data_IF_318787032111
#
_entry.id   IF_318787032111
#
_cell.length_a   1.000
_cell.length_b   1.000
_cell.length_c   1.000
_cell.angle_alpha   90.00
_cell.angle_beta   90.00
_cell.angle_gamma   90.00
#
_symmetry.space_group_name_H-M   'P 1'
#
loop_
_entity.id
_entity.type
_entity.pdbx_description
1 polymer ?
#
# COMPACT_ATOMS: atom_id res chain seq x y z
N UNK A 1 7.98 -9.96 -5.85
CA UNK A 1 8.34 -9.15 -5.31
C UNK A 1 7.10 -8.86 -4.25
N UNK A 2 6.19 -8.38 -5.03
CA UNK A 2 4.80 -7.72 -4.00
C UNK A 2 4.65 -8.40 -2.74
N UNK A 3 4.34 -9.62 -3.00
CA UNK A 3 3.98 -10.76 -2.01
C UNK A 3 4.96 -10.84 -0.74
N UNK A 4 6.19 -10.92 -1.17
CA UNK A 4 7.26 -10.46 0.28
C UNK A 4 6.79 -9.19 0.91
N UNK A 5 6.41 -8.11 0.00
CA UNK A 5 6.65 -6.83 0.66
C UNK A 5 5.25 -6.08 1.41
N UNK A 6 4.32 -7.23 0.81
CA UNK A 6 3.21 -6.99 1.53
C UNK A 6 2.90 -7.78 2.77
N UNK A 7 3.48 -9.29 2.53
CA UNK A 7 3.62 -9.90 4.07
C UNK A 7 4.20 -8.97 4.63
N UNK A 8 5.14 -8.06 4.63
CA UNK A 8 6.33 -7.11 5.47
C UNK A 8 5.62 -6.24 5.50
N UNK A 9 4.43 -5.76 5.05
CA UNK A 9 3.50 -4.35 5.42
C UNK A 9 2.48 -5.08 6.95
N UNK A 10 2.32 -5.92 6.20
CA UNK A 10 0.85 -6.89 7.34
C UNK A 10 1.74 -7.16 8.92
N UNK A 11 2.54 -6.94 8.91
CA UNK A 11 3.58 -7.04 10.00
C UNK A 11 3.55 -6.00 11.17
N UNK A 12 3.43 -4.21 10.43
CA UNK A 12 2.95 -3.54 11.18
C UNK A 12 1.57 -3.03 12.12
N UNK A 13 1.19 -4.62 11.64
CA UNK A 13 -0.75 -4.45 11.77
C UNK A 13 -1.68 -3.21 11.32
N UNK A 14 -1.13 -2.75 10.38
CA UNK A 14 -2.08 -1.66 9.07
C UNK A 14 -2.83 -2.24 8.16
N UNK A 15 -4.04 -2.13 7.67
CA UNK A 15 -4.75 -2.72 6.86
C UNK A 15 -4.12 -2.35 5.96
N UNK A 16 -4.14 -3.28 5.04
CA UNK A 16 -2.59 -2.97 4.16
C UNK A 16 -3.65 -3.90 2.82
N UNK A 17 -3.39 -3.12 1.38
CA UNK A 17 -3.50 -3.73 0.04
C UNK A 17 -3.23 -3.44 -0.80
N UNK A 18 -2.87 -4.42 -2.07
CA UNK A 18 -1.96 -4.07 -3.27
C UNK A 18 -2.81 -2.85 -4.55
N UNK A 19 -2.19 -2.10 -4.56
CA UNK A 19 -3.10 -0.86 -5.53
C UNK A 19 -2.00 -1.27 -7.05
N UNK A 20 -3.00 -1.75 -8.14
CA UNK A 20 -2.32 -2.22 -9.54
C UNK A 20 -2.79 -1.91 -10.62
N UNK A 21 -2.39 -1.46 -12.09
CA UNK A 21 -3.36 -1.22 -13.29
C UNK A 21 -2.14 -3.26 -13.66
N UNK A 22 -1.33 -3.71 -13.18
CA UNK A 22 -0.85 -4.89 -14.03
C UNK A 22 -1.58 -5.77 -13.77
N UNK A 23 -2.25 -6.78 -14.52
CA UNK A 23 -2.53 -8.07 -14.29
C UNK A 23 -2.19 -8.70 -13.71
N UNK A 24 -0.24 -9.05 -14.21
CA UNK A 24 0.07 -10.31 -14.10
C UNK A 24 0.26 -10.05 -12.21
N UNK A 25 0.07 -8.83 -11.58
CA UNK A 25 0.24 -8.63 -10.01
C UNK A 25 -1.04 -8.76 -9.63
N UNK A 26 -2.37 -8.46 -10.35
CA UNK A 26 -3.93 -9.51 -10.28
C UNK A 26 -3.43 -11.02 -9.67
N UNK A 27 -3.16 -11.27 -11.08
CA UNK A 27 -3.23 -12.61 -11.13
C UNK A 27 -2.40 -13.10 -9.51
N UNK A 28 -0.89 -12.67 -9.54
CA UNK A 28 -0.22 -12.81 -7.97
C UNK A 28 -0.86 -13.08 -6.66
N UNK A 29 -1.89 -11.42 -6.80
CA UNK A 29 -2.42 -11.64 -5.26
C UNK A 29 -3.93 -12.46 -5.45
N UNK A 30 -4.63 -12.46 -6.32
CA UNK A 30 -5.79 -13.64 -6.36
C UNK A 30 -5.20 -15.23 -5.50
N UNK A 31 -3.88 -15.36 -6.31
CA UNK A 31 -3.29 -16.97 -5.88
C UNK A 31 -3.15 -16.73 -4.36
N UNK A 32 -2.75 -15.67 -3.43
CA UNK A 32 -2.29 -15.53 -2.28
C UNK A 32 -3.22 -14.87 -1.45
N UNK A 33 -4.58 -14.64 -1.99
CA UNK A 33 -5.75 -14.20 -1.24
C UNK A 33 -5.40 -12.79 -0.45
N UNK A 34 -4.15 -11.90 -1.14
CA UNK A 34 -3.65 -10.85 -0.87
C UNK A 34 -4.98 -9.70 -1.29
N UNK A 35 -5.55 -9.09 -0.44
CA UNK A 35 -6.15 -8.13 -0.98
C UNK A 35 -5.75 -6.80 -2.40
N UNK A 36 -6.63 -6.79 -3.48
CA UNK A 36 -6.01 -5.69 -4.32
C UNK A 36 -7.29 -5.25 -4.51
N UNK A 37 -6.71 -3.54 -4.82
CA UNK A 37 -7.66 -3.05 -5.82
C UNK A 37 -6.92 -2.72 -7.02
N UNK A 38 -8.11 -3.22 -8.49
CA UNK A 38 -7.28 -3.12 -9.60
C UNK A 38 -7.89 -1.48 -10.63
N UNK A 39 -6.90 -0.94 -10.98
CA UNK A 39 -6.92 0.31 -11.22
C UNK A 39 -7.12 0.04 -12.90
N UNK A 40 -8.36 0.59 -13.85
CA UNK A 40 -8.62 0.10 -14.77
C UNK A 40 -7.96 1.38 -15.96
N UNK A 41 -7.91 2.62 -15.24
CA UNK A 41 -7.12 3.85 -16.08
C UNK A 41 -5.74 3.50 -15.92
N UNK A 42 -4.72 4.14 -17.25
CA UNK A 42 -3.54 4.15 -17.07
C UNK A 42 -2.86 5.12 -15.91
N UNK A 43 -2.16 4.73 -15.41
CA UNK A 43 -2.06 5.52 -14.36
C UNK A 43 -0.05 6.05 -14.95
N UNK A 44 0.79 7.23 -14.81
CA UNK A 44 1.87 7.54 -15.05
C UNK A 44 2.97 7.10 -14.06
N UNK A 45 2.30 7.00 -12.87
CA UNK A 45 3.02 7.05 -11.33
C UNK A 45 2.50 5.99 -10.46
N UNK A 46 3.29 5.54 -9.42
CA UNK A 46 3.08 4.69 -8.34
C UNK A 46 1.76 5.77 -7.64
N UNK A 47 2.20 6.90 -7.41
CA UNK A 47 1.33 7.97 -6.65
C UNK A 47 -0.01 8.38 -7.43
N UNK A 48 0.07 8.35 -8.58
CA UNK A 48 -1.40 8.62 -9.18
C UNK A 48 -2.01 7.55 -8.97
N UNK A 49 -1.60 6.43 -9.08
CA UNK A 49 -2.30 5.13 -8.67
C UNK A 49 -2.69 4.83 -7.23
N UNK A 50 -2.19 5.01 -6.10
CA UNK A 50 -2.73 5.49 -4.52
C UNK A 50 -3.84 6.63 -4.83
N UNK A 51 -3.48 7.44 -5.11
CA UNK A 51 -4.51 8.58 -5.33
C UNK A 51 -6.19 8.31 -5.61
N UNK A 52 -5.86 7.58 -7.35
CA UNK A 52 -7.50 6.83 -7.31
C UNK A 52 -8.07 6.34 -6.11
N UNK A 53 -6.84 4.81 -6.03
CA UNK A 53 -7.44 4.13 -4.73
C UNK A 53 -7.83 4.84 -3.36
N UNK A 54 -7.55 5.75 -3.36
CA UNK A 54 -7.55 6.94 -1.66
C UNK A 54 -8.66 7.61 -2.22
N UNK A 55 -9.06 7.93 -3.39
CA UNK A 55 -10.65 8.44 -3.68
C UNK A 55 -11.88 7.80 -3.19
N UNK A 56 -11.41 6.67 -3.23
CA UNK A 56 -12.74 5.11 -2.96
C UNK A 56 -12.34 5.03 -1.23
N UNK A 57 -11.76 5.31 -0.55
CA UNK A 57 -12.12 5.46 0.83
C UNK A 57 -12.10 6.72 1.86
N UNK A 58 -12.85 6.84 1.26
CA UNK A 58 -13.84 8.13 2.27
C UNK A 58 -13.61 8.46 3.75
N UNK A 59 -13.63 7.31 4.37
CA UNK A 59 -13.32 7.42 5.99
C UNK A 59 -12.03 6.72 6.43
N UNK A 60 -11.30 6.73 5.55
CA UNK A 60 -9.26 6.62 5.79
C UNK A 60 -8.84 8.10 5.77
N UNK A 61 -8.51 8.74 7.38
CA UNK A 61 -7.55 10.08 7.44
C UNK A 61 -6.36 10.23 6.52
N UNK A 62 -5.55 8.80 6.42
CA UNK A 62 -4.12 8.93 6.22
C UNK A 62 -3.96 7.79 5.19
N UNK A 63 -2.85 7.44 4.60
CA UNK A 63 -2.35 7.01 3.68
C UNK A 63 -1.49 6.62 3.18
N UNK A 64 -0.22 5.58 3.72
CA UNK A 64 0.58 5.29 3.84
C UNK A 64 1.30 4.59 2.37
N UNK A 65 2.02 5.34 1.57
CA UNK A 65 2.35 4.59 0.24
C UNK A 65 3.49 3.53 0.10
N UNK A 66 3.54 2.69 -0.03
CA UNK A 66 5.16 1.56 0.07
C UNK A 66 5.01 0.78 -1.23
N UNK A 67 5.99 1.30 -1.96
CA UNK A 67 7.13 0.74 -3.29
C UNK A 67 6.84 -0.98 -3.44
N UNK A 68 6.12 -1.59 -4.28
CA UNK A 68 6.03 -2.51 -4.48
C UNK A 68 6.93 -3.99 -4.29
N UNK A 69 8.35 -2.88 -4.66
CA UNK A 69 9.67 -3.52 -5.47
C UNK A 69 10.83 -3.09 -3.34
N UNK A 70 10.04 -3.33 -2.53
CA UNK A 70 10.54 -3.10 -1.20
C UNK A 70 10.28 -4.43 -0.16
N UNK A 71 11.03 -5.55 -0.86
CA UNK A 71 10.90 -6.82 -0.01
C UNK A 71 11.45 -7.09 1.51
N UNK A 72 12.46 -6.29 1.98
CA UNK A 72 12.69 -5.52 3.23
C UNK A 72 12.40 -4.56 4.14
N UNK A 73 11.04 -4.42 3.60
CA UNK A 73 10.13 -3.49 4.58
C UNK A 73 10.25 -3.47 5.49
N UNK A 74 10.44 -2.60 6.40
CA UNK A 74 10.62 -2.74 8.37
C UNK A 74 9.25 -2.88 8.59
N UNK A 75 8.69 -3.40 9.37
CA UNK A 75 7.32 -2.85 9.73
C UNK A 75 7.39 -1.97 10.45
N UNK A 76 8.50 -1.43 11.45
CA UNK A 76 8.36 -0.33 12.49
C UNK A 76 9.15 0.98 11.45
N UNK A 77 9.52 1.24 10.50
CA UNK A 77 9.41 2.19 9.58
C UNK A 77 8.31 2.57 9.02
N UNK A 78 7.12 1.70 8.71
CA UNK A 78 5.58 1.72 8.68
C UNK A 78 4.97 2.50 9.85
N UNK A 79 5.27 2.06 11.14
CA UNK A 79 4.71 2.29 12.03
C UNK A 79 4.97 3.95 12.51
N UNK A 80 6.62 4.22 12.60
CA UNK A 80 7.33 5.52 12.51
C UNK A 80 6.36 6.69 11.81
N UNK A 81 6.29 6.41 10.66
CA UNK A 81 5.45 6.84 9.75
C UNK A 81 3.64 7.60 9.83
N UNK A 82 3.09 6.52 10.22
CA UNK A 82 2.10 6.40 11.17
C UNK A 82 2.22 7.26 12.39
N UNK A 83 2.70 7.34 13.34
CA UNK A 83 3.06 7.98 14.47
C UNK A 83 3.20 9.49 14.09
N UNK A 84 3.62 9.74 13.06
CA UNK A 84 3.74 10.67 12.58
C UNK A 84 2.23 11.71 11.95
N UNK A 85 1.92 10.69 11.17
CA UNK A 85 0.40 11.37 11.03
C UNK A 85 -0.17 11.51 11.57
N UNK A 86 -0.46 10.85 12.84
CA UNK A 86 -1.42 11.17 14.07
C UNK A 86 -1.28 11.81 14.83
N UNK A 87 0.12 11.90 15.39
CA UNK A 87 0.60 12.99 16.29
C UNK A 87 1.08 14.07 16.13
N UNK A 88 1.35 14.32 14.63
CA UNK A 88 2.39 15.61 14.10
C UNK A 88 3.63 15.38 14.39
N UNK A 89 4.37 16.04 13.12
CA UNK A 89 6.29 16.20 13.84
C UNK A 89 6.37 16.75 15.18
N UNK A 90 6.95 16.24 16.30
CA UNK A 90 7.79 17.23 17.41
C UNK A 90 8.76 18.34 16.53
N UNK A 91 7.88 19.14 16.34
CA UNK A 91 9.14 20.28 16.31
C UNK A 91 10.26 20.63 16.89
#
# INVERSE_FOLDING_TARGET
>A
MIRRTYKRAVLSGIDTMVVTDDQRIVEECFRYDIPVDIVKEPCKTGTDRVARAAAKLTKTEWIINLQGDEPFANPNDILKVADQMENGVPG
#
